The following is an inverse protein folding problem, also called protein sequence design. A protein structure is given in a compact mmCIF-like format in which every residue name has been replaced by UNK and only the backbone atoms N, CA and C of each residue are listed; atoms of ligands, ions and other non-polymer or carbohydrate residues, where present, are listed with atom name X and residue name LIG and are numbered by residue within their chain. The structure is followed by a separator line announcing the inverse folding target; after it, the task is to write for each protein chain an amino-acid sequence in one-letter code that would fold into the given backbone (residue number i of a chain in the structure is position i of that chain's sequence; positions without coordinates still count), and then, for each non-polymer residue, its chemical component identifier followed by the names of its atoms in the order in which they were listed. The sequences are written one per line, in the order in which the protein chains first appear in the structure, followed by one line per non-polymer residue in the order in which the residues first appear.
data_IF_574426242872
#
_entry.id   IF_574426242872
#
_cell.length_a   1.000
_cell.length_b   1.000
_cell.length_c   1.000
_cell.angle_alpha   90.00
_cell.angle_beta   90.00
_cell.angle_gamma   90.00
#
_symmetry.space_group_name_H-M   'P 1'
#
loop_
_entity.id
_entity.type
_entity.pdbx_description
1 polymer ?
#
# COMPACT_ATOMS: atom_id res chain seq x y z
N UNK A 1 8.19 -15.12 -25.20
CA UNK A 1 8.88 -14.98 -24.48
C UNK A 1 8.19 -14.33 -23.76
N UNK A 2 7.88 -14.70 -22.38
CA UNK A 2 7.32 -13.36 -21.26
C UNK A 2 8.34 -12.56 -20.97
N UNK A 3 8.08 -11.39 -20.95
CA UNK A 3 9.07 -10.06 -20.72
C UNK A 3 9.42 -10.03 -18.97
N UNK A 4 10.14 -9.86 -18.42
CA UNK A 4 11.11 -9.44 -17.31
C UNK A 4 9.87 -8.11 -16.14
N UNK A 5 9.00 -8.58 -15.63
CA UNK A 5 8.01 -7.82 -14.85
C UNK A 5 8.99 -6.92 -13.39
N UNK A 6 9.35 -6.15 -13.64
CA UNK A 6 9.89 -5.67 -12.63
C UNK A 6 9.17 -4.89 -11.65
N UNK A 7 7.97 -4.95 -11.71
CA UNK A 7 7.17 -5.18 -10.00
C UNK A 7 7.01 -6.54 -9.49
N UNK A 8 7.13 -7.82 -10.04
CA UNK A 8 6.38 -8.85 -10.19
C UNK A 8 6.83 -9.49 -8.46
N UNK A 9 7.73 -9.37 -8.30
CA UNK A 9 8.57 -9.73 -6.51
C UNK A 9 7.94 -8.79 -5.48
N UNK A 10 7.77 -7.61 -5.77
CA UNK A 10 7.58 -6.59 -4.53
C UNK A 10 6.38 -6.90 -4.52
N UNK A 11 5.40 -6.48 -5.96
CA UNK A 11 4.18 -6.22 -5.64
C UNK A 11 3.17 -7.86 -4.98
N UNK A 12 4.06 -8.66 -5.88
CA UNK A 12 3.69 -10.03 -4.46
C UNK A 12 3.63 -10.41 -3.22
N UNK A 13 4.81 -9.36 -2.74
CA UNK A 13 5.08 -9.53 -1.41
C UNK A 13 3.91 -8.63 -0.46
N UNK A 14 3.50 -7.60 -1.43
CA UNK A 14 2.78 -6.37 -0.91
C UNK A 14 1.51 -6.62 -0.36
N UNK A 15 0.62 -7.34 -1.91
CA UNK A 15 -0.18 -7.79 -1.68
C UNK A 15 -0.95 -8.90 -0.68
N UNK A 16 0.42 -9.70 -0.27
CA UNK A 16 0.25 -10.58 0.62
C UNK A 16 0.42 -10.10 2.11
N UNK A 17 0.90 -9.28 2.39
CA UNK A 17 0.49 -7.95 3.55
C UNK A 17 -0.64 -7.82 3.57
N UNK A 18 -1.08 -6.75 2.61
CA UNK A 18 -2.40 -6.39 2.64
C UNK A 18 -3.69 -7.35 2.81
N UNK A 19 -3.23 -8.69 1.89
CA UNK A 19 -4.25 -9.53 2.83
C UNK A 19 -4.13 -10.34 3.65
N UNK A 20 -3.45 -10.27 4.49
CA UNK A 20 -2.87 -10.81 5.50
C UNK A 20 -3.41 -10.02 6.41
N UNK A 21 -3.16 -8.91 6.62
CA UNK A 21 -3.03 -7.79 7.65
C UNK A 21 -5.19 -7.89 7.14
N UNK A 22 -5.64 -7.72 6.47
CA UNK A 22 -7.18 -7.08 6.05
C UNK A 22 -7.55 -8.32 6.56
N UNK A 23 -7.32 -9.18 6.57
CA UNK A 23 -7.91 -10.66 7.42
C UNK A 23 -7.75 -10.74 8.72
N UNK A 24 -6.46 -10.30 9.48
CA UNK A 24 -6.76 -10.26 10.80
C UNK A 24 -7.52 -8.87 11.41
N UNK A 25 -7.50 -8.23 10.92
CA UNK A 25 -8.26 -7.07 11.23
C UNK A 25 -10.03 -7.64 11.33
N UNK A 26 -10.11 -7.84 9.97
CA UNK A 26 -11.26 -8.89 10.01
C UNK A 26 -11.93 -9.46 10.89
N UNK A 27 -11.13 -10.05 11.94
CA UNK A 27 -10.99 -11.30 12.59
C UNK A 27 -10.67 -11.12 14.14
N UNK A 28 -10.25 -9.80 14.38
CA UNK A 28 -10.11 -9.39 16.00
C UNK A 28 -11.39 -8.77 16.10
N UNK A 29 -11.16 -8.90 17.58
CA UNK A 29 -12.12 -8.76 18.85
C UNK A 29 -11.36 -7.92 19.32
N UNK A 30 -11.81 -6.17 18.70
CA UNK A 30 -11.14 -5.26 18.67
C UNK A 30 -11.27 -4.45 20.50
N UNK A 31 -12.55 -5.28 21.02
CA UNK A 31 -12.70 -5.18 22.66
C UNK A 31 -11.75 -5.41 23.30
N UNK A 32 -11.09 -6.56 22.95
CA UNK A 32 -9.76 -6.62 23.18
C UNK A 32 -8.14 -6.49 22.72
N UNK A 33 -7.43 -5.32 23.29
CA UNK A 33 -6.79 -4.85 23.43
C UNK A 33 -5.43 -5.14 22.66
N UNK A 34 -5.47 -6.67 22.99
CA UNK A 34 -4.09 -7.84 23.20
C UNK A 34 -4.47 -8.29 21.45
N UNK A 35 -5.43 -8.48 21.12
CA UNK A 35 -5.70 -9.01 19.77
C UNK A 35 -5.70 -7.68 19.07
N UNK A 36 -6.26 -6.84 19.47
CA UNK A 36 -5.94 -5.21 18.69
C UNK A 36 -4.65 -4.58 18.06
N UNK A 37 -3.31 -4.64 19.68
CA UNK A 37 -2.23 -4.78 19.06
C UNK A 37 -1.70 -5.18 18.17
N UNK A 38 -1.81 -6.28 17.74
CA UNK A 38 -1.52 -7.69 16.77
C UNK A 38 -2.24 -7.24 15.18
N UNK A 39 -3.44 -6.79 15.16
CA UNK A 39 -4.01 -6.20 14.14
C UNK A 39 -3.48 -4.99 13.87
N UNK A 40 -3.07 -4.02 14.54
CA UNK A 40 -2.41 -2.74 14.36
C UNK A 40 -1.31 -2.59 13.68
N UNK A 41 -0.40 -3.40 14.68
CA UNK A 41 1.07 -3.96 14.43
C UNK A 41 0.98 -4.19 13.18
N UNK A 42 0.38 -5.25 12.54
CA UNK A 42 0.57 -5.69 11.10
C UNK A 42 0.00 -4.34 10.29
N UNK A 43 -0.72 -3.59 10.55
CA UNK A 43 -1.12 -2.26 9.48
C UNK A 43 -0.17 -1.34 9.49
N UNK A 44 0.26 -0.84 10.82
CA UNK A 44 1.96 -0.25 10.53
C UNK A 44 2.90 -0.43 9.65
N UNK A 45 2.85 -2.09 9.79
CA UNK A 45 4.44 -2.59 8.85
C UNK A 45 3.80 -2.34 7.37
N UNK A 46 2.59 -2.16 6.75
CA UNK A 46 2.08 -2.90 5.93
C UNK A 46 2.17 -1.08 5.44
N UNK A 47 1.32 -0.07 6.17
CA UNK A 47 2.20 1.79 5.38
C UNK A 47 3.11 1.72 5.24
N UNK A 48 4.43 1.30 6.13
CA UNK A 48 5.40 1.52 6.41
C UNK A 48 6.05 0.77 4.95
N UNK A 49 5.47 -0.39 4.65
CA UNK A 49 6.26 -1.15 3.15
C UNK A 49 5.89 -0.47 2.23
N UNK A 50 4.83 -0.03 2.15
CA UNK A 50 4.07 0.61 0.94
C UNK A 50 4.69 2.23 0.75
N UNK A 51 4.98 2.96 1.91
CA UNK A 51 5.96 4.25 1.92
C UNK A 51 7.18 4.11 1.58
N UNK A 52 7.71 2.78 1.76
CA UNK A 52 9.31 2.72 1.04
C UNK A 52 9.51 2.26 -0.21
N UNK A 53 8.05 1.15 -0.82
CA UNK A 53 7.65 1.04 -1.95
C UNK A 53 8.09 2.75 -3.02
N UNK A 54 6.70 3.29 -2.85
CA UNK A 54 6.61 4.49 -3.32
C UNK A 54 7.75 4.98 -3.09
N UNK A 55 8.64 5.48 -2.41
CA UNK A 55 9.70 6.50 -2.54
C UNK A 55 11.09 6.25 -2.79
N UNK A 56 10.75 4.30 -3.30
CA UNK A 56 12.20 3.83 -4.10
C UNK A 56 11.70 4.31 -5.36
N UNK A 57 10.31 4.05 -6.22
CA UNK A 57 9.73 4.25 -7.18
C UNK A 57 10.06 6.07 -7.68
N UNK A 58 9.50 6.91 -6.82
CA UNK A 58 9.65 8.28 -7.03
C UNK A 58 11.35 8.37 -7.23
N UNK A 59 12.40 7.98 -6.59
CA UNK A 59 13.42 8.15 -6.70
C UNK A 59 14.55 7.26 -7.56
N UNK A 60 13.87 6.18 -8.08
CA UNK A 60 14.77 5.31 -8.44
C UNK A 60 13.68 5.31 -10.46
N UNK A 61 13.17 4.99 -9.84
CA UNK A 61 12.09 4.40 -11.40
C UNK A 61 11.45 5.65 -11.92
N UNK A 62 11.03 6.44 -11.25
CA UNK A 62 10.39 7.54 -11.96
C UNK A 62 11.15 8.69 -12.94
N UNK A 63 12.51 8.88 -12.33
CA UNK A 63 13.35 9.67 -13.34
C UNK A 63 13.49 8.78 -14.65
N UNK A 64 13.82 7.55 -14.19
CA UNK A 64 13.75 6.87 -15.49
C UNK A 64 12.79 6.91 -16.71
N UNK A 65 11.68 6.59 -16.21
CA UNK A 65 10.64 7.28 -17.03
C UNK A 65 9.97 8.29 -17.01
N UNK A 66 10.41 9.34 -16.33
CA UNK A 66 10.24 10.94 -17.04
C UNK A 66 10.91 11.36 -18.70
N UNK A 67 11.97 10.19 -18.76
CA UNK A 67 12.13 10.65 -20.12
C UNK A 67 11.19 10.48 -21.03
N UNK A 68 10.33 9.61 -21.51
CA UNK A 68 9.11 9.18 -22.15
C UNK A 68 8.32 10.16 -22.50
N UNK A 69 7.59 9.70 -20.80
CA UNK A 69 5.91 10.47 -20.44
C UNK A 69 6.20 10.66 -18.95
N UNK A 70 6.20 12.20 -19.28
CA UNK A 70 5.95 13.01 -17.85
C UNK A 70 4.68 12.75 -17.38
N UNK A 71 3.32 13.13 -18.36
CA UNK A 71 2.00 12.86 -18.28
C UNK A 71 1.86 11.55 -17.31
N UNK A 72 2.43 10.26 -17.50
CA UNK A 72 1.95 9.30 -16.91
C UNK A 72 2.84 9.71 -15.63
N UNK A 73 4.16 9.99 -15.47
CA UNK A 73 4.39 10.31 -14.27
C UNK A 73 3.83 10.95 -13.38
N UNK A 74 3.36 11.96 -13.53
CA UNK A 74 2.36 12.93 -12.68
C UNK A 74 1.35 12.06 -11.84
N UNK A 75 0.62 11.29 -13.17
CA UNK A 75 -0.69 10.32 -12.54
C UNK A 75 0.19 9.52 -11.50
N UNK A 76 0.81 8.94 -11.26
CA UNK A 76 1.65 7.86 -10.42
C UNK A 76 2.37 8.56 -9.25
N UNK A 77 2.75 9.60 -9.06
CA UNK A 77 2.98 11.06 -7.95
C UNK A 77 1.75 11.21 -7.02
N UNK A 78 1.15 11.23 -7.97
CA UNK A 78 -0.32 11.84 -7.29
C UNK A 78 -0.96 10.55 -6.62
N UNK A 79 -0.73 9.35 -7.30
CA UNK A 79 -1.27 8.30 -6.46
C UNK A 79 -0.22 7.67 -5.38
N UNK A 80 0.84 7.98 -5.04
CA UNK A 80 1.39 7.73 -4.19
C UNK A 80 1.69 8.93 -3.21
N UNK A 81 0.96 10.22 -3.37
CA UNK A 81 0.76 11.00 -2.42
C UNK A 81 -1.04 10.81 -1.88
N UNK A 82 -1.59 9.89 -2.41
CA UNK A 82 -2.61 9.50 -1.96
C UNK A 82 -2.57 8.81 -1.10
N UNK A 83 -1.72 7.46 -1.75
CA UNK A 83 -1.39 6.11 -0.63
C UNK A 83 -1.21 7.41 0.84
N UNK A 84 0.05 7.82 0.92
CA UNK A 84 0.47 8.64 1.71
C UNK A 84 -0.57 8.88 2.82
N UNK A 85 -1.64 10.01 2.17
CA UNK A 85 -2.63 10.57 2.75
C UNK A 85 -3.89 9.32 3.59
N UNK A 86 -3.95 8.32 3.16
CA UNK A 86 -4.63 7.31 3.13
C UNK A 86 -3.78 6.74 4.42
N UNK A 87 -2.95 6.39 4.44
CA UNK A 87 -1.66 5.67 5.41
C UNK A 87 -1.52 6.58 6.73
N UNK A 88 -1.28 7.91 6.40
CA UNK A 88 -1.42 9.05 7.63
C UNK A 88 -3.01 8.43 8.31
N UNK A 89 -4.16 8.77 7.45
CA UNK A 89 -5.24 8.60 7.87
C UNK A 89 -5.44 7.75 9.16
N UNK A 90 -4.96 6.52 8.69
CA UNK A 90 -4.93 4.87 9.40
C UNK A 90 -3.83 5.23 10.52
N UNK A 91 -2.80 5.89 10.64
CA UNK A 91 -2.24 6.17 11.58
C UNK A 91 -3.12 6.88 12.82
N UNK A 92 -3.68 7.85 11.99
CA UNK A 92 -4.44 8.80 12.89
C UNK A 92 -5.80 7.81 13.75
N UNK A 93 -6.10 7.33 13.08
CA UNK A 93 -7.28 6.27 13.74
C UNK A 93 -6.72 5.48 14.49
N UNK A 94 -5.74 4.61 14.51
CA UNK A 94 -4.77 4.30 15.42
C UNK A 94 -4.44 4.65 16.84
N UNK A 95 -4.31 6.21 16.55
CA UNK A 95 -3.76 6.92 17.64
C UNK A 95 -5.26 7.40 18.43
N UNK A 96 -6.26 7.19 17.73
CA UNK A 96 -7.83 7.48 18.50
C UNK A 96 -8.10 6.03 18.54
N UNK A 97 -7.71 5.38 18.53
CA UNK A 97 -8.39 3.72 19.31
C UNK A 97 -7.19 3.43 20.49
N UNK A 98 -6.13 3.74 20.61
CA UNK A 98 -4.99 3.69 21.76
C UNK A 98 -5.92 4.90 22.71
N UNK A 99 -6.83 6.17 22.56
CA UNK A 99 -7.37 6.86 23.42
C UNK A 99 -8.90 5.85 24.14
N UNK A 100 -9.09 5.34 23.34
CA UNK A 100 -10.58 4.76 23.61
C UNK A 100 -10.26 4.28 25.37
N UNK A 101 -11.59 4.81 26.11
CA UNK A 101 -11.72 4.12 27.52
C UNK A 101 -12.50 2.84 27.89
N UNK A 102 -13.35 2.58 27.08
CA UNK A 102 -14.47 1.83 26.47
C UNK A 102 -14.02 0.42 25.98
N UNK A 103 -14.86 -0.28 26.26
CA UNK A 103 -14.77 -1.86 24.97
C UNK A 103 -15.80 -1.29 24.24
N UNK A 104 -17.08 -0.76 24.05
CA UNK A 104 -17.69 -0.07 23.08
C UNK A 104 -16.95 1.07 22.25
N UNK A 105 -16.54 2.06 22.58
CA UNK A 105 -15.39 2.56 21.95
C UNK A 105 -14.24 1.88 20.91
N UNK A 106 -13.78 1.18 22.09
CA UNK A 106 -12.58 -0.12 21.17
C UNK A 106 -12.91 -0.62 20.12
N UNK A 107 -14.16 -1.27 20.09
CA UNK A 107 -15.67 -2.14 18.95
C UNK A 107 -15.15 -1.02 18.07
N UNK A 108 -16.04 0.40 18.26
CA UNK A 108 -16.77 1.03 16.97
C UNK A 108 -15.23 1.79 16.54
N UNK A 109 -14.55 2.18 17.22
CA UNK A 109 -12.81 2.85 16.76
C UNK A 109 -11.97 1.14 15.98
N UNK A 110 -12.49 0.17 15.76
CA UNK A 110 -11.95 -1.12 15.32
C UNK A 110 -13.05 -1.19 14.06
N UNK A 111 -13.77 -1.19 14.01
CA UNK A 111 -14.66 -1.10 12.64
C UNK A 111 -14.64 0.65 11.84
N UNK A 112 -14.47 1.12 12.32
CA UNK A 112 -13.87 2.21 11.44
C UNK A 112 -12.47 1.98 10.73
N UNK A 113 -11.29 1.73 11.79
CA UNK A 113 -10.25 1.09 11.01
C UNK A 113 -10.14 0.20 10.22
N UNK A 114 -10.84 -0.81 10.55
CA UNK A 114 -10.92 -1.56 9.15
C UNK A 114 -11.72 -1.42 8.16
N UNK A 115 -12.44 -0.76 8.14
CA UNK A 115 -13.10 -0.37 6.94
C UNK A 115 -12.22 0.86 6.10
N UNK A 116 -11.72 1.75 6.52
CA UNK A 116 -10.71 2.70 6.36
C UNK A 116 -9.31 1.95 6.05
N UNK A 117 -8.89 0.65 6.36
CA UNK A 117 -7.91 -0.34 5.70
C UNK A 117 -8.38 -1.11 4.50
N UNK A 118 -9.84 -1.37 4.26
CA UNK A 118 -10.16 -1.89 3.22
C UNK A 118 -10.62 -1.15 1.70
N UNK A 119 -10.48 0.38 2.53
CA UNK A 119 -10.31 1.06 1.06
C UNK A 119 -9.13 1.49 0.65
N UNK A 120 -8.03 1.26 1.75
CA UNK A 120 -6.62 1.49 1.64
C UNK A 120 -5.78 0.76 0.62
N UNK A 121 -6.51 -1.28 1.10
CA UNK A 121 -6.16 -1.90 0.25
C UNK A 121 -6.24 -1.82 -1.31
N UNK A 122 -8.12 -1.71 -1.32
CA UNK A 122 -8.49 -1.69 -2.20
C UNK A 122 -7.70 -0.60 -3.53
N UNK A 123 -7.07 0.44 -3.56
CA UNK A 123 -6.12 1.92 -3.56
C UNK A 123 -4.81 1.15 -3.55
N UNK A 124 -4.45 0.62 -2.90
CA UNK A 124 -3.05 -0.15 -3.37
C UNK A 124 -3.38 -1.36 -4.14
N UNK A 125 -4.16 -1.94 -4.55
CA UNK A 125 -4.24 -2.94 -5.07
C UNK A 125 -4.64 -2.74 -6.98
N UNK A 126 -5.16 -1.44 -7.19
CA UNK A 126 -5.71 -0.91 -8.48
C UNK A 126 -4.31 -0.49 -8.79
N UNK A 127 -3.65 0.08 -8.17
CA UNK A 127 -2.20 1.23 -7.92
C UNK A 127 -1.69 0.39 -8.92
N UNK A 128 -0.91 -0.99 -8.04
CA UNK A 128 0.04 -1.98 -8.19
C UNK A 128 -0.09 -2.58 -9.63
N UNK A 129 -1.51 -2.83 -10.01
CA UNK A 129 -2.33 -3.29 -11.13
C UNK A 129 -1.84 -2.53 -12.36
N UNK A 130 -2.01 -1.03 -12.26
CA UNK A 130 -1.75 0.23 -13.10
C UNK A 130 -0.30 0.13 -13.23
N UNK A 131 0.46 0.10 -12.72
CA UNK A 131 1.89 0.23 -12.82
C UNK A 131 2.64 -1.17 -13.41
N UNK A 132 2.07 -2.40 -12.75
CA UNK A 132 2.57 -3.50 -13.55
C UNK A 132 2.02 -3.37 -15.17
N UNK A 133 0.88 -2.59 -15.08
CA UNK A 133 0.42 -2.82 -17.01
C UNK A 133 1.04 -2.04 -17.41
N UNK A 134 1.17 -0.49 -16.95
CA UNK A 134 1.71 0.88 -17.99
C UNK A 134 2.63 1.13 -18.20
N UNK A 135 3.32 0.85 -16.74
CA UNK A 135 4.94 1.31 -16.08
C UNK A 135 5.84 0.00 -17.32
N UNK A 136 5.77 -0.93 -16.90
CA UNK A 136 5.74 -2.41 -17.77
C UNK A 136 6.29 -2.10 -19.28
N UNK A 137 4.75 -1.60 -19.67
CA UNK A 137 4.96 -1.42 -21.23
C UNK A 137 6.28 -0.91 -21.60
N UNK A 138 5.62 0.35 -20.92
CA UNK A 138 6.70 1.81 -21.37
C UNK A 138 8.52 1.56 -21.42
N UNK A 139 8.08 0.34 -20.32
CA UNK A 139 9.83 0.12 -20.05
C UNK A 139 10.20 -1.07 -20.97
N UNK A 140 9.38 -1.83 -21.46
CA UNK A 140 9.69 -2.83 -22.45
C UNK A 140 9.48 -2.35 -23.79
N UNK A 141 9.42 -0.67 -24.29
CA UNK A 141 9.23 -0.32 -25.05
C UNK A 141 10.74 0.00 -25.53
N UNK A 142 11.61 0.45 -24.65
CA UNK A 142 12.67 1.46 -24.39
C UNK A 142 14.06 0.29 -23.92
N UNK A 143 13.61 -0.74 -23.00
CA UNK A 143 14.71 -1.35 -22.52
C UNK A 143 14.18 -3.06 -22.61
N UNK A 144 15.30 -3.38 -22.89
CA UNK A 144 15.82 -5.43 -23.18
C UNK A 144 15.91 -5.90 -21.65
N UNK A 145 15.59 -6.97 -21.65
CA UNK A 145 15.33 -7.44 -20.12
C UNK A 145 16.38 -7.81 -19.64
N UNK A 146 17.81 -7.99 -20.02
CA UNK A 146 18.99 -7.93 -19.52
C UNK A 146 19.19 -6.66 -18.99
N UNK A 147 18.71 -5.27 -19.21
CA UNK A 147 18.82 -4.38 -18.90
C UNK A 147 18.25 -3.48 -17.96
N UNK A 148 16.53 -4.49 -17.88
CA UNK A 148 15.94 -4.23 -16.54
C UNK A 148 15.82 -5.23 -14.86
N UNK A 149 17.00 -6.11 -15.23
CA UNK A 149 18.27 -7.01 -14.57
C UNK A 149 18.74 -6.46 -13.53
#
# INVERSE_FOLDING_TARGET
MQRFNTFNMIHKALRAMLYDTALTMQQTYFADTDEAAIALEKMNHVIHAFEQHGMHEDTILMPVISKYDQSMIASFEDEHKEDLSMGNKLMHLHKIYNATESSEERILAGSVITRAFREYMVFNLEHMQREEVELNQLLWEHYSDEELL
#
